data_IF_283991531071
#
_entry.id   IF_283991531071
#
_cell.length_a   1.000
_cell.length_b   1.000
_cell.length_c   1.000
_cell.angle_alpha   90.00
_cell.angle_beta   90.00
_cell.angle_gamma   90.00
#
_symmetry.space_group_name_H-M   'P 1'
#
loop_
_entity.id
_entity.type
_entity.pdbx_description
1 polymer ?
#
# COMPACT_ATOMS: atom_id res chain seq x y z
N UNK A 1 -19.23 -1.92 -26.32
CA UNK A 1 -18.23 -0.74 -25.63
C UNK A 1 -17.08 -0.95 -25.89
N UNK A 2 -15.96 0.15 -26.16
CA UNK A 2 -14.82 0.33 -26.81
C UNK A 2 -13.66 -0.41 -25.90
N UNK A 3 -12.71 -0.80 -26.26
CA UNK A 3 -11.35 -1.44 -25.77
C UNK A 3 -11.28 -0.31 -24.20
N UNK A 4 -11.03 1.11 -24.48
CA UNK A 4 -11.04 2.22 -23.73
C UNK A 4 -11.40 1.93 -22.26
N UNK A 5 -13.20 1.71 -22.16
CA UNK A 5 -13.91 1.88 -21.80
C UNK A 5 -13.74 0.29 -20.80
N UNK A 6 -13.13 -0.08 -21.17
CA UNK A 6 -13.05 -2.14 -20.39
C UNK A 6 -12.44 -1.39 -19.81
N UNK A 7 -10.91 -1.38 -20.30
CA UNK A 7 -9.80 -0.87 -19.27
C UNK A 7 -9.56 0.20 -18.48
N UNK A 8 -10.52 1.02 -18.32
CA UNK A 8 -10.70 1.98 -17.47
C UNK A 8 -11.99 1.16 -16.66
N UNK A 9 -12.72 0.76 -16.68
CA UNK A 9 -13.29 -0.58 -15.94
C UNK A 9 -12.69 -1.57 -15.31
N UNK A 10 -11.76 -1.82 -15.50
CA UNK A 10 -10.54 -2.73 -14.80
C UNK A 10 -9.70 -2.03 -13.94
N UNK A 11 -9.39 -0.92 -14.78
CA UNK A 11 -8.23 -0.20 -13.64
C UNK A 11 -9.17 0.50 -12.10
N UNK A 12 -10.47 0.60 -12.19
CA UNK A 12 -11.56 1.02 -11.22
C UNK A 12 -11.94 0.27 -9.96
N UNK A 13 -12.06 -1.24 -10.61
CA UNK A 13 -11.94 -2.29 -10.31
C UNK A 13 -10.72 -2.67 -9.23
N UNK A 14 -9.67 -2.51 -9.53
CA UNK A 14 -8.31 -2.98 -9.06
C UNK A 14 -8.03 -1.64 -8.08
N UNK A 15 -8.80 -0.51 -7.94
CA UNK A 15 -8.53 0.45 -7.07
C UNK A 15 -9.75 0.57 -6.04
N UNK A 16 -10.56 -0.24 -6.43
CA UNK A 16 -11.57 -0.45 -5.23
C UNK A 16 -11.45 -1.46 -4.28
N UNK A 17 -10.55 -2.50 -4.81
CA UNK A 17 -9.59 -3.51 -3.95
C UNK A 17 -8.72 -3.07 -3.20
N UNK A 18 -7.90 -1.74 -3.83
CA UNK A 18 -6.85 -1.11 -3.03
C UNK A 18 -7.01 -0.56 -2.05
N UNK A 19 -8.02 0.71 -2.16
CA UNK A 19 -8.73 0.94 -1.00
C UNK A 19 -9.40 0.16 -0.29
N UNK A 20 -9.77 -0.76 -0.38
CA UNK A 20 -10.67 -2.03 0.84
C UNK A 20 -9.09 -1.85 1.57
N UNK A 21 -8.14 -2.50 1.36
CA UNK A 21 -7.25 -3.00 1.60
C UNK A 21 -6.40 -1.94 2.37
N UNK A 22 -6.60 -0.48 2.56
CA UNK A 22 -5.87 0.84 2.81
C UNK A 22 -7.23 0.77 4.02
N UNK A 23 -8.16 0.84 3.89
CA UNK A 23 -9.63 0.60 5.09
C UNK A 23 -9.02 -0.05 5.64
N UNK A 24 -8.77 -1.75 5.62
CA UNK A 24 -8.33 -2.88 6.23
C UNK A 24 -7.03 -2.87 7.50
N UNK A 25 -6.27 -2.04 6.95
CA UNK A 25 -4.79 -1.71 7.76
C UNK A 25 -5.31 -0.44 8.62
N UNK A 26 -6.28 0.94 8.12
CA UNK A 26 -6.41 1.73 8.78
C UNK A 26 -7.38 1.65 10.24
N UNK A 27 -7.99 0.44 9.75
CA UNK A 27 -9.10 -0.17 10.89
C UNK A 27 -8.89 -1.42 11.95
N UNK A 28 -7.40 -1.66 11.49
CA UNK A 28 -6.60 -3.16 12.58
C UNK A 28 -7.04 -2.80 13.94
N UNK A 29 -6.96 -1.90 14.29
CA UNK A 29 -6.58 -2.19 15.70
C UNK A 29 -8.41 -0.99 16.07
N UNK A 30 -9.17 -0.72 15.18
CA UNK A 30 -10.44 -0.89 15.94
C UNK A 30 -10.72 0.78 15.82
N UNK A 31 -10.00 1.51 15.48
CA UNK A 31 -9.89 3.03 15.73
C UNK A 31 -9.63 3.23 14.25
N UNK A 32 -10.32 4.03 13.11
CA UNK A 32 -9.94 5.11 11.94
C UNK A 32 -9.84 6.55 12.58
N UNK A 33 -8.80 6.91 12.88
CA UNK A 33 -8.19 8.15 13.13
C UNK A 33 -8.60 9.08 12.08
N UNK A 34 -8.27 10.47 12.28
CA UNK A 34 -8.79 11.65 11.19
C UNK A 34 -7.59 11.70 10.29
N UNK A 35 -6.32 11.42 10.56
CA UNK A 35 -5.29 11.30 9.72
C UNK A 35 -5.26 10.24 8.49
N UNK A 36 -5.66 9.06 9.10
CA UNK A 36 -5.99 8.04 7.86
C UNK A 36 -6.82 8.14 7.50
N UNK A 37 -8.06 8.50 7.82
CA UNK A 37 -9.28 8.62 6.90
C UNK A 37 -9.09 9.82 5.77
N UNK A 38 -7.87 10.74 6.35
CA UNK A 38 -7.67 11.95 5.22
C UNK A 38 -6.93 11.25 4.10
N UNK A 39 -6.05 10.37 4.42
CA UNK A 39 -4.77 9.67 3.49
C UNK A 39 -6.27 8.88 2.46
N UNK A 40 -6.71 8.07 3.25
CA UNK A 40 -7.59 6.75 2.32
C UNK A 40 -8.84 7.97 1.46
N UNK A 41 -8.89 9.03 2.00
CA UNK A 41 -10.03 10.33 0.74
C UNK A 41 -9.02 10.84 -0.22
N UNK A 42 -7.98 11.08 0.34
CA UNK A 42 -6.77 11.59 -1.00
C UNK A 42 -5.98 10.33 -2.27
N UNK A 43 -6.14 9.10 -1.64
CA UNK A 43 -5.97 8.01 -2.35
C UNK A 43 -7.22 7.53 -3.23
N UNK A 44 -8.38 7.44 -2.26
CA UNK A 44 -8.99 7.78 -3.34
C UNK A 44 -9.73 8.86 -4.47
N UNK A 45 -9.04 9.95 -4.34
CA UNK A 45 -9.01 11.08 -5.13
C UNK A 45 -8.63 10.55 -6.63
N UNK A 46 -7.17 9.86 -6.04
CA UNK A 46 -6.41 10.03 -6.94
C UNK A 46 -6.96 8.67 -8.36
N UNK A 47 -7.86 7.79 -7.70
CA UNK A 47 -8.48 7.00 -8.33
C UNK A 47 -9.97 7.10 -8.92
N UNK A 48 -10.14 8.44 -8.60
CA UNK A 48 -11.40 9.12 -9.34
C UNK A 48 -12.64 8.14 -8.72
N UNK A 49 -12.39 7.82 -7.46
CA UNK A 49 -13.55 7.25 -6.20
C UNK A 49 -13.99 7.91 -5.54
N UNK A 50 -15.53 9.05 -5.78
CA UNK A 50 -15.67 9.19 -5.00
C UNK A 50 -16.23 8.99 -3.55
N UNK A 51 -16.38 9.71 -2.55
CA UNK A 51 -16.77 9.92 -0.44
C UNK A 51 -17.74 8.67 -0.89
N UNK A 52 -18.75 8.41 -1.39
CA UNK A 52 -19.96 8.21 -1.12
C UNK A 52 -19.33 6.51 -1.62
N UNK A 53 -18.92 6.18 -3.03
CA UNK A 53 -18.37 5.16 -3.09
C UNK A 53 -17.17 4.55 -2.22
N UNK A 54 -16.56 5.25 -1.42
CA UNK A 54 -15.32 5.12 -0.35
C UNK A 54 -16.36 4.39 0.78
N UNK A 55 -17.13 5.17 1.15
CA UNK A 55 -17.91 4.85 2.53
C UNK A 55 -18.82 3.43 1.66
N UNK A 56 -19.30 3.13 0.71
CA UNK A 56 -19.52 1.85 0.25
C UNK A 56 -19.09 0.44 0.21
N UNK A 57 -17.34 0.62 -0.10
CA UNK A 57 -16.70 0.00 0.15
C UNK A 57 -16.20 -0.36 1.75
N UNK A 58 -16.28 0.49 2.09
CA UNK A 58 -15.97 0.40 3.88
C UNK A 58 -17.44 -0.15 4.74
N UNK A 59 -18.52 0.07 4.35
CA UNK A 59 -20.01 -0.81 5.00
C UNK A 59 -19.82 -2.03 4.29
N UNK A 60 -19.12 -2.17 3.08
CA UNK A 60 -19.52 -3.38 2.47
C UNK A 60 -18.18 -4.19 1.88
N UNK A 61 -17.30 -4.56 2.35
CA UNK A 61 -15.67 -5.34 1.71
C UNK A 61 -16.10 -5.46 1.49
N UNK A 62 -16.75 -6.75 1.43
CA UNK A 62 -16.87 -8.36 1.27
C UNK A 62 -17.52 -8.13 -0.33
N UNK A 63 -18.23 -7.05 -0.66
CA UNK A 63 -18.58 -7.11 -2.19
C UNK A 63 -17.23 -6.73 -3.60
N UNK A 64 -16.46 -6.72 -2.49
CA UNK A 64 -15.18 -5.64 -3.35
C UNK A 64 -14.10 -6.94 -3.72
N UNK A 65 -13.18 -7.80 -4.62
CA UNK A 65 -12.95 -8.31 -4.80
C UNK A 65 -10.94 -7.90 -4.99
N UNK A 66 -9.91 -8.12 -4.05
CA UNK A 66 -8.51 -7.65 -4.77
C UNK A 66 -8.05 -8.17 -5.60
N UNK A 67 -7.81 -7.45 -6.53
CA UNK A 67 -6.85 -8.36 -8.16
C UNK A 67 -5.38 -7.75 -7.74
N UNK A 68 -4.17 -8.54 -7.28
CA UNK A 68 -3.04 -7.87 -6.94
C UNK A 68 -2.82 -7.60 -8.54
N UNK A 69 -2.12 -6.31 -8.56
CA UNK A 69 -1.02 -5.77 -9.87
C UNK A 69 -0.04 -7.56 -10.25
N UNK A 70 -0.46 -7.02 -11.94
CA UNK A 70 0.85 -7.94 -12.59
C UNK A 70 2.19 -7.26 -12.51
N UNK A 71 2.33 -6.08 -12.40
CA UNK A 71 3.60 -5.40 -12.69
C UNK A 71 4.01 -5.14 -11.90
N UNK A 72 5.57 -5.36 -11.15
CA UNK A 72 5.96 -5.20 -9.98
C UNK A 72 6.32 -4.34 -9.64
N UNK A 73 6.29 -2.65 -10.57
CA UNK A 73 6.27 -0.86 -9.82
C UNK A 73 4.86 -1.08 -9.54
N UNK A 74 3.55 -1.16 -9.87
CA UNK A 74 2.47 -1.47 -9.02
C UNK A 74 2.08 -2.21 -7.57
N UNK A 75 2.96 -3.48 -7.70
CA UNK A 75 3.01 -3.72 -6.38
C UNK A 75 3.55 -2.91 -5.70
N UNK A 76 4.69 -2.72 -5.80
CA UNK A 76 5.36 -1.89 -5.37
C UNK A 76 4.50 -0.77 -4.59
N UNK A 77 4.20 -0.05 -5.89
CA UNK A 77 2.78 0.98 -4.77
C UNK A 77 2.27 0.84 -3.91
N UNK A 78 1.55 -0.51 -4.45
CA UNK A 78 0.43 -0.55 -3.55
C UNK A 78 0.86 -0.84 -1.95
N UNK A 79 2.27 -1.62 -1.74
CA UNK A 79 2.93 -1.71 -0.66
C UNK A 79 3.19 -0.38 -0.02
N UNK A 80 3.63 0.12 -0.61
CA UNK A 80 3.82 1.77 0.03
C UNK A 80 3.31 2.24 0.25
N UNK A 81 1.94 2.58 -0.33
CA UNK A 81 0.97 2.91 -0.40
C UNK A 81 0.12 2.70 1.62
N UNK A 82 0.16 1.08 1.42
CA UNK A 82 -0.23 0.70 3.21
C UNK A 82 0.91 0.73 3.85
N UNK A 83 2.02 1.00 3.50
CA UNK A 83 3.20 1.01 4.48
C UNK A 83 2.76 2.55 4.98
N UNK A 84 3.07 3.36 4.37
CA UNK A 84 2.80 5.12 4.47
C UNK A 84 1.64 5.13 4.86
N UNK A 85 0.33 4.40 5.11
CA UNK A 85 -0.64 4.43 5.83
C UNK A 85 -0.42 4.13 7.17
N UNK A 86 0.53 3.03 7.61
CA UNK A 86 0.54 2.79 8.86
C UNK A 86 1.43 3.95 9.45
N UNK A 87 2.12 4.67 8.67
CA UNK A 87 3.41 5.28 9.55
C UNK A 87 2.45 6.45 9.92
N UNK A 88 1.15 7.09 9.36
CA UNK A 88 0.95 8.41 9.19
C UNK A 88 0.82 9.04 10.63
N UNK A 89 0.41 8.11 11.73
CA UNK A 89 0.27 8.90 12.69
C UNK A 89 1.36 8.75 14.38
N UNK A 90 2.50 8.13 13.25
CA UNK A 90 4.00 7.98 13.96
C UNK A 90 4.25 6.87 14.77
N UNK A 91 3.41 6.38 14.75
CA UNK A 91 3.20 4.98 15.73
C UNK A 91 3.29 3.57 14.76
N UNK A 92 3.67 2.67 14.67
CA UNK A 92 3.86 1.09 14.39
C UNK A 92 3.08 0.41 15.50
N UNK A 93 2.21 -0.17 15.13
CA UNK A 93 0.95 -0.87 15.63
C UNK A 93 1.97 -2.61 15.01
N UNK A 94 2.22 -3.60 15.78
CA UNK A 94 2.26 -4.78 15.50
C UNK A 94 0.72 -5.11 14.26
N UNK A 95 -0.25 -5.22 14.70
CA UNK A 95 -1.59 -5.72 14.14
C UNK A 95 -1.42 -4.76 12.68
N UNK A 96 -1.30 -3.68 12.30
CA UNK A 96 -0.96 -3.28 11.32
C UNK A 96 0.46 -3.64 10.55
N UNK A 97 1.45 -3.85 10.65
CA UNK A 97 2.56 -4.76 10.26
C UNK A 97 2.55 -5.68 10.18
N UNK A 98 1.47 -6.63 10.31
CA UNK A 98 1.47 -8.23 10.17
C UNK A 98 0.67 -8.27 9.31
N UNK A 99 -0.11 -7.27 8.64
CA UNK A 99 -1.39 -7.03 7.84
C UNK A 99 -0.32 -6.77 6.68
N UNK A 100 0.45 -5.54 6.95
CA UNK A 100 1.36 -5.68 5.76
C UNK A 100 2.34 -6.38 5.13
N UNK A 101 2.75 -7.22 6.05
CA UNK A 101 3.55 -8.23 5.74
C UNK A 101 2.80 -9.68 5.18
N UNK A 102 1.42 -9.56 5.09
CA UNK A 102 0.73 -10.70 4.79
C UNK A 102 0.38 -10.21 3.08
N UNK A 103 0.02 -8.88 3.41
CA UNK A 103 0.06 -7.89 1.81
C UNK A 103 1.30 -8.13 1.19
N UNK A 104 2.63 -8.03 1.89
CA UNK A 104 3.27 -8.29 1.01
C UNK A 104 3.70 -9.95 0.14
N UNK A 105 2.92 -10.55 1.08
CA UNK A 105 3.46 -12.29 0.57
C UNK A 105 2.27 -12.50 -0.22
N UNK A 106 1.08 -11.72 -0.63
CA UNK A 106 0.59 -12.14 -1.39
C UNK A 106 0.76 -11.20 -2.79
N UNK A 107 1.50 -10.51 -2.76
CA UNK A 107 1.65 -10.15 -3.96
C UNK A 107 3.15 -10.43 -4.30
N UNK A 108 3.66 -11.70 -3.80
CA UNK A 108 5.00 -12.17 -4.13
C UNK A 108 6.17 -11.85 -3.67
N UNK A 109 6.14 -10.41 -2.81
CA UNK A 109 7.42 -9.74 -1.94
C UNK A 109 7.74 -10.37 -1.09
N UNK A 110 8.63 -10.28 -0.59
CA UNK A 110 8.80 -10.96 0.68
C UNK A 110 8.86 -10.30 1.92
N UNK A 111 8.39 -10.52 3.21
CA UNK A 111 8.33 -9.92 4.44
C UNK A 111 9.15 -9.35 4.93
N UNK A 112 10.84 -8.87 4.66
CA UNK A 112 11.64 -8.43 5.29
C UNK A 112 11.38 -7.19 4.52
N UNK A 113 10.60 -7.09 2.96
CA UNK A 113 10.28 -5.51 2.33
C UNK A 113 9.20 -4.65 3.09
N UNK A 114 8.42 -5.28 4.38
CA UNK A 114 7.72 -4.30 4.85
C UNK A 114 8.50 -3.95 5.92
N UNK A 115 9.71 -4.39 6.85
CA UNK A 115 10.79 -3.77 7.60
C UNK A 115 11.46 -2.41 6.84
N UNK A 116 11.68 -2.95 5.67
CA UNK A 116 13.31 -2.07 4.88
C UNK A 116 12.05 -0.67 4.49
N UNK A 117 10.58 -0.95 3.97
CA UNK A 117 9.92 0.50 3.64
C UNK A 117 9.82 0.90 4.88
N UNK A 118 9.73 0.36 5.97
CA UNK A 118 9.19 1.44 7.21
C UNK A 118 10.57 1.93 7.82
N UNK A 119 12.01 1.49 7.32
CA UNK A 119 12.93 2.20 7.88
C UNK A 119 13.16 3.13 6.58
N UNK A 120 13.03 3.39 5.24
CA UNK A 120 13.41 4.02 4.37
C UNK A 120 12.30 5.38 4.43
N UNK A 121 10.97 4.90 4.76
CA UNK A 121 9.88 5.91 5.04
C UNK A 121 10.22 6.79 6.32
N UNK A 122 10.75 5.72 7.53
CA UNK A 122 11.06 6.89 8.77
C UNK A 122 12.05 7.72 8.44
N UNK A 123 13.00 7.15 7.68
CA UNK A 123 14.17 8.49 7.81
C UNK A 123 13.90 10.27 6.85
N UNK A 124 12.51 9.58 6.26
CA UNK A 124 11.93 11.28 5.37
C UNK A 124 10.52 11.98 6.88
N UNK A 125 10.98 13.11 7.38
CA UNK A 125 10.59 13.74 7.90
C UNK A 125 8.87 13.99 7.70
N UNK A 126 8.51 13.88 6.20
CA UNK A 126 7.85 14.60 5.70
C UNK A 126 6.97 13.33 5.33
N UNK A 127 7.42 12.07 4.87
CA UNK A 127 7.09 11.21 4.57
C UNK A 127 6.60 10.77 3.04
N UNK A 128 7.13 11.82 2.30
CA UNK A 128 6.56 12.27 0.67
C UNK A 128 7.29 11.34 -0.12
N UNK A 129 8.40 10.68 -0.02
CA UNK A 129 9.21 10.20 -1.19
C UNK A 129 8.37 9.33 -1.91
N UNK A 130 8.76 9.65 -3.35
CA UNK A 130 7.80 9.29 -4.44
C UNK A 130 8.66 7.75 -4.33
N UNK A 131 7.57 6.76 -4.86
CA UNK A 131 7.73 5.44 -4.93
C UNK A 131 8.87 5.09 -5.70
N UNK A 132 9.56 5.76 -6.96
CA UNK A 132 10.56 5.57 -7.33
C UNK A 132 11.93 5.50 -6.62
N UNK A 133 12.16 6.38 -6.05
CA UNK A 133 13.26 6.65 -5.27
C UNK A 133 13.00 5.71 -3.59
N UNK A 134 11.70 5.28 -2.98
CA UNK A 134 11.93 3.74 -2.27
C UNK A 134 12.45 2.99 -2.80
N UNK A 135 11.91 2.36 -4.06
CA UNK A 135 12.14 1.50 -4.91
C UNK A 135 14.02 1.07 -4.99
N UNK A 136 14.58 2.58 -5.64
CA UNK A 136 16.09 3.01 -5.66
C UNK A 136 16.63 2.42 -4.26
N UNK A 137 16.18 2.95 -3.44
CA UNK A 137 16.90 2.76 -2.12
C UNK A 137 16.99 1.20 -1.21
N UNK A 138 15.26 0.51 -1.75
CA UNK A 138 15.41 -0.66 -1.78
C UNK A 138 16.22 -1.38 -2.06
N UNK A 139 16.31 -1.77 -3.43
CA UNK A 139 17.53 -2.21 -4.68
C UNK A 139 18.60 -2.17 -3.86
N UNK A 140 19.25 -0.97 -3.07
CA UNK A 140 20.37 -0.76 -2.94
C UNK A 140 20.92 -1.78 -1.81
N UNK A 141 19.46 -1.52 -0.42
CA UNK A 141 19.54 -2.33 0.40
C UNK A 141 19.71 -3.98 0.22
N UNK A 142 19.32 -4.42 -0.57
CA UNK A 142 19.14 -6.11 -1.49
C UNK A 142 20.72 -5.64 -2.08
N UNK A 143 20.91 -4.99 -2.66
CA UNK A 143 22.55 -5.02 -3.10
C UNK A 143 23.42 -5.39 -1.91
N UNK A 144 23.41 -4.46 -0.79
CA UNK A 144 24.53 -4.16 -0.37
C UNK A 144 23.94 -6.21 0.65
N UNK A 145 23.42 -6.28 0.68
CA UNK A 145 22.79 -7.90 1.69
C UNK A 145 23.33 -8.80 0.72
N UNK A 146 23.61 -9.15 -0.43
CA UNK A 146 23.67 -9.84 -1.43
C UNK A 146 25.59 -10.00 -1.36
N UNK A 147 26.04 -8.61 -1.58
CA UNK A 147 27.67 -8.47 -1.27
C UNK A 147 28.10 -9.04 -0.09
N UNK A 148 27.21 -8.87 0.84
CA UNK A 148 27.62 -9.47 2.66
C UNK A 148 27.46 -10.90 2.06
N UNK A 149 26.54 -11.52 2.16
CA UNK A 149 26.72 -12.85 1.69
C UNK A 149 27.43 -13.73 1.28
N UNK A 150 28.37 -12.99 -0.57
CA UNK A 150 29.23 -13.04 -0.95
C UNK A 150 30.82 -12.99 -0.34
N UNK A 151 31.14 -12.30 0.54
CA UNK A 151 31.94 -11.85 1.33
C UNK A 151 32.32 -13.27 2.35
N UNK A 152 31.50 -13.49 2.70
CA UNK A 152 31.55 -14.65 3.76
C UNK A 152 32.32 -15.86 3.40
#
# INVERSE_FOLDING_TARGET
MSILELLRGKKKKRARGHLKNLLAVASSDGCLDNMEIDYVLSMAQRYNISEEELKTIKDNPEAYDYEPPVNDREKFDHLHHLVSMMLIDGEVHDREKEICKRFANSLGLKEEFVDDFIDVLNDDPQREIPTDLVIGKLLKIAQERDNSQKVA
#
